data_IF_013174617468
#
_entry.id   IF_013174617468
#
_cell.length_a   1.000
_cell.length_b   1.000
_cell.length_c   1.000
_cell.angle_alpha   90.00
_cell.angle_beta   90.00
_cell.angle_gamma   90.00
#
_symmetry.space_group_name_H-M   'P 1'
#
loop_
_entity.id
_entity.type
_entity.pdbx_description
1 polymer ?
#
# COMPACT_ATOMS: atom_id res chain seq x y z
N UNK A 1 -13.26 -6.26 4.93
CA UNK A 1 -11.97 -6.70 4.09
C UNK A 1 -12.27 -6.42 2.63
N UNK A 2 -11.38 -5.24 2.25
CA UNK A 2 -10.99 -5.68 0.45
C UNK A 2 -10.49 -6.35 0.69
N UNK A 3 -10.23 -6.84 -0.80
CA UNK A 3 -10.01 -8.21 -1.65
C UNK A 3 -9.11 -7.43 -2.48
N UNK A 4 -7.48 -7.74 -2.37
CA UNK A 4 -6.86 -7.07 -3.84
C UNK A 4 -6.34 -7.82 -4.26
N UNK A 5 -5.89 -9.31 -3.68
CA UNK A 5 -5.11 -10.31 -4.17
C UNK A 5 -5.13 -10.74 -5.72
N UNK A 6 -6.22 -10.55 -6.18
CA UNK A 6 -6.63 -10.81 -7.26
C UNK A 6 -6.27 -10.05 -8.40
N UNK A 7 -5.92 -8.48 -7.88
CA UNK A 7 -5.03 -7.52 -8.61
C UNK A 7 -3.58 -7.80 -9.30
N UNK A 8 -2.89 -8.71 -8.06
CA UNK A 8 -1.72 -8.53 -8.05
C UNK A 8 -0.90 -9.71 -9.12
N UNK A 9 -1.48 -10.57 -9.61
CA UNK A 9 -0.92 -11.96 -10.10
C UNK A 9 -0.57 -11.60 -10.97
N UNK A 10 -0.23 -9.90 -11.95
CA UNK A 10 0.82 -9.82 -13.13
C UNK A 10 2.29 -8.79 -12.39
N UNK A 11 1.60 -8.54 -10.85
CA UNK A 11 2.52 -7.97 -10.63
C UNK A 11 4.30 -8.39 -9.96
N UNK A 12 4.85 -8.62 -10.90
CA UNK A 12 6.09 -9.34 -10.48
C UNK A 12 7.18 -8.43 -10.45
N UNK A 13 8.39 -8.59 -9.64
CA UNK A 13 9.23 -7.51 -10.42
C UNK A 13 10.37 -8.24 -11.02
N UNK A 14 10.48 -7.08 -11.85
CA UNK A 14 11.43 -7.43 -13.02
C UNK A 14 12.73 -6.72 -13.02
N UNK A 15 13.08 -5.93 -11.85
CA UNK A 15 14.62 -5.11 -12.00
C UNK A 15 14.01 -4.06 -11.95
N UNK A 16 12.54 -3.49 -12.38
CA UNK A 16 12.27 -2.16 -12.61
C UNK A 16 11.99 -2.02 -13.84
N UNK A 17 11.73 -2.80 -14.54
CA UNK A 17 11.71 -2.72 -16.21
C UNK A 17 10.37 -2.59 -16.92
N UNK A 18 9.91 -3.18 -16.35
CA UNK A 18 8.21 -3.48 -16.74
C UNK A 18 7.61 -2.31 -16.04
N UNK A 19 7.83 -1.50 -15.11
CA UNK A 19 7.16 -0.70 -14.66
C UNK A 19 6.39 -0.92 -13.14
N UNK A 20 6.93 -1.87 -12.42
CA UNK A 20 6.59 -2.66 -11.33
C UNK A 20 5.54 -1.11 -10.40
N UNK A 21 7.18 -0.03 -10.33
CA UNK A 21 6.61 0.95 -8.88
C UNK A 21 5.45 1.23 -9.17
N UNK A 22 5.49 2.07 -10.79
CA UNK A 22 3.86 2.83 -11.11
C UNK A 22 2.73 1.65 -10.79
N UNK A 23 2.79 0.26 -11.40
CA UNK A 23 1.88 -0.42 -11.08
C UNK A 23 1.44 -0.62 -10.05
N UNK A 24 2.02 -1.30 -8.86
CA UNK A 24 2.20 -1.21 -7.68
C UNK A 24 1.47 -0.11 -6.60
N UNK A 25 1.98 1.09 -7.31
CA UNK A 25 1.51 2.65 -6.85
C UNK A 25 0.00 2.64 -7.13
N UNK A 26 -0.49 2.25 -8.84
CA UNK A 26 -1.85 2.22 -9.32
C UNK A 26 -2.88 1.03 -8.34
N UNK A 27 -2.18 -0.09 -8.06
CA UNK A 27 -2.79 -1.13 -7.36
C UNK A 27 -3.76 -0.44 -5.92
N UNK A 28 -2.52 0.65 -5.14
CA UNK A 28 -3.05 1.39 -4.01
C UNK A 28 -3.87 2.40 -4.35
N UNK A 29 -3.96 3.21 -5.22
CA UNK A 29 -4.80 3.86 -5.73
C UNK A 29 -5.70 3.54 -6.07
N UNK A 30 -6.13 2.32 -6.87
CA UNK A 30 -7.41 2.37 -7.24
C UNK A 30 -8.00 1.87 -6.15
N UNK A 31 -7.44 1.11 -5.44
CA UNK A 31 -8.12 -0.02 -4.60
C UNK A 31 -8.64 1.06 -3.08
N UNK A 32 -7.76 2.41 -3.01
CA UNK A 32 -8.41 2.86 -2.18
C UNK A 32 -9.84 3.69 -3.17
N UNK A 33 -9.61 4.43 -3.51
CA UNK A 33 -10.38 4.97 -5.23
C UNK A 33 -11.81 4.38 -4.64
N UNK A 34 -11.96 2.82 -4.85
CA UNK A 34 -12.96 1.80 -5.06
C UNK A 34 -13.76 1.85 -3.85
N UNK A 35 -13.00 1.67 -3.10
CA UNK A 35 -13.04 1.69 -1.32
C UNK A 35 -14.01 2.46 -0.91
N UNK A 36 -13.62 4.16 -1.31
CA UNK A 36 -14.44 5.39 -0.91
C UNK A 36 -15.14 5.46 -1.72
N UNK A 37 -15.31 5.45 -2.78
CA UNK A 37 -16.75 5.34 -4.13
C UNK A 37 -17.29 4.68 -3.37
N UNK A 38 -17.02 3.21 -2.57
CA UNK A 38 -18.37 2.27 -1.90
C UNK A 38 -18.56 2.59 -0.58
N UNK A 39 -18.57 3.61 0.25
CA UNK A 39 -18.88 4.44 1.15
C UNK A 39 -17.78 3.32 2.30
N UNK A 40 -16.38 2.60 1.98
CA UNK A 40 -15.92 1.66 3.25
C UNK A 40 -14.92 2.94 4.15
N UNK A 41 -15.00 2.90 4.99
CA UNK A 41 -14.35 3.77 5.84
C UNK A 41 -13.01 3.13 6.68
N UNK A 42 -13.14 1.82 6.34
CA UNK A 42 -11.72 1.25 7.05
C UNK A 42 -11.26 0.43 5.78
N UNK A 43 -9.77 -0.24 5.61
CA UNK A 43 -9.48 -1.37 4.81
C UNK A 43 -7.75 -1.57 5.50
N UNK A 44 -7.66 -2.71 5.44
CA UNK A 44 -6.84 -3.76 5.77
C UNK A 44 -6.15 -4.09 4.52
N UNK A 45 -4.73 -4.14 4.21
CA UNK A 45 -3.99 -4.54 3.69
C UNK A 45 -2.72 -5.52 3.66
N UNK A 46 -2.73 -6.72 2.88
CA UNK A 46 -1.52 -7.35 2.94
C UNK A 46 -0.23 -6.61 2.51
N UNK A 47 1.05 -7.07 2.98
CA UNK A 47 2.15 -7.16 2.38
C UNK A 47 1.86 -7.06 0.37
N UNK A 48 1.60 -6.29 -0.27
CA UNK A 48 1.61 -6.41 -1.63
C UNK A 48 2.37 -6.44 -2.56
N UNK A 49 2.67 -7.59 -3.39
CA UNK A 49 3.71 -8.30 -3.94
C UNK A 49 5.10 -8.20 -3.67
N UNK A 50 5.13 -8.66 -2.44
CA UNK A 50 6.75 -8.84 -1.47
C UNK A 50 6.14 -10.98 -1.59
N UNK A 51 7.44 -11.01 -0.75
CA UNK A 51 7.44 -12.48 -0.93
C UNK A 51 7.42 -13.37 -1.94
N UNK A 52 6.27 -14.11 -2.50
CA UNK A 52 5.84 -14.74 -3.76
C UNK A 52 6.58 -13.53 -4.86
N UNK A 53 6.28 -12.97 -5.01
CA UNK A 53 6.66 -11.97 -6.02
C UNK A 53 7.65 -11.24 -6.46
N UNK A 54 8.56 -11.35 -4.78
CA UNK A 54 10.55 -11.00 -4.91
C UNK A 54 10.48 -9.40 -5.04
N UNK A 55 9.16 -8.62 -4.91
CA UNK A 55 9.60 -7.50 -5.22
C UNK A 55 9.90 -6.99 -3.79
N UNK A 56 11.11 -6.02 -3.66
CA UNK A 56 11.84 -5.23 -3.04
C UNK A 56 10.92 -4.96 -1.70
N UNK A 57 11.37 -5.41 -0.48
CA UNK A 57 10.20 -4.94 0.70
C UNK A 57 9.81 -3.80 1.10
N UNK A 58 11.53 -3.20 0.90
CA UNK A 58 11.79 -1.53 1.40
C UNK A 58 10.85 -0.70 0.19
N UNK A 59 11.36 -1.15 -1.12
CA UNK A 59 10.66 -0.56 -2.19
C UNK A 59 9.52 -0.76 -2.29
N UNK A 60 8.58 -1.94 -2.14
CA UNK A 60 7.30 -1.95 -1.63
C UNK A 60 6.62 -0.79 -0.84
N UNK A 61 7.30 -1.30 0.59
CA UNK A 61 6.79 -0.63 1.45
C UNK A 61 6.72 1.21 1.58
N UNK A 62 7.84 1.66 0.97
CA UNK A 62 7.37 2.95 0.02
C UNK A 62 6.91 3.53 -0.69
N UNK A 63 6.26 2.71 -1.63
CA UNK A 63 5.85 2.60 -2.28
C UNK A 63 4.08 3.04 -1.70
N UNK A 64 3.81 1.76 -1.14
CA UNK A 64 2.64 1.41 -0.68
C UNK A 64 2.32 3.13 0.30
N UNK A 65 2.83 3.41 0.88
CA UNK A 65 2.56 4.19 2.21
C UNK A 65 2.53 5.66 1.70
N UNK A 66 3.28 6.10 0.67
CA UNK A 66 3.37 7.04 0.00
C UNK A 66 2.05 7.26 -0.81
N UNK A 67 2.00 6.11 -1.36
CA UNK A 67 0.37 6.28 -2.19
C UNK A 67 -0.68 6.72 -1.19
N UNK A 68 -1.08 5.55 -0.55
CA UNK A 68 -1.70 5.74 0.24
C UNK A 68 -1.96 7.29 1.17
N UNK A 69 -0.96 7.58 1.78
CA UNK A 69 -0.70 8.99 2.82
C UNK A 69 -0.88 9.96 1.65
N UNK A 70 -0.74 9.91 0.31
CA UNK A 70 -1.37 10.84 -0.87
C UNK A 70 -2.32 11.20 -1.24
N UNK A 71 -3.34 9.56 -1.20
CA UNK A 71 -4.61 9.59 -1.35
C UNK A 71 -5.53 10.12 -0.14
N UNK A 72 -4.97 10.03 1.12
CA UNK A 72 -5.80 10.86 2.59
C UNK A 72 -5.75 11.57 2.49
N UNK A 73 -4.76 12.44 1.73
CA UNK A 73 -4.28 13.74 2.11
C UNK A 73 -5.26 14.59 0.90
N UNK A 74 -5.19 13.95 0.13
CA UNK A 74 -6.47 14.17 -1.11
C UNK A 74 -7.30 14.49 -1.01
N UNK A 75 -8.00 13.51 -0.34
CA UNK A 75 -9.53 13.07 -0.02
C UNK A 75 -9.41 12.65 1.70
N UNK A 76 -9.33 13.92 2.25
CA UNK A 76 -9.77 14.21 3.87
C UNK A 76 -10.59 13.41 4.43
N UNK A 77 -10.89 12.77 5.41
CA UNK A 77 -11.94 12.28 5.67
C UNK A 77 -13.20 10.94 4.94
N UNK A 78 -12.03 10.40 4.60
CA UNK A 78 -12.71 9.60 3.11
C UNK A 78 -12.12 8.04 4.21
N UNK A 79 -11.45 8.09 5.63
CA UNK A 79 -11.06 6.60 5.90
C UNK A 79 -10.85 7.01 7.45
N UNK A 80 -11.80 5.92 8.26
CA UNK A 80 -10.88 6.24 9.62
C UNK A 80 -9.98 5.51 9.59
N UNK A 81 -9.81 4.53 9.42
CA UNK A 81 -8.36 3.71 9.36
C UNK A 81 -8.16 3.06 8.21
N UNK A 82 -6.76 3.20 7.77
CA UNK A 82 -6.13 2.10 6.91
C UNK A 82 -4.83 1.39 7.82
N UNK A 83 -4.69 0.01 7.25
CA UNK A 83 -4.08 -0.56 8.43
C UNK A 83 -3.25 -1.46 7.46
N UNK A 84 -2.07 -1.63 7.48
CA UNK A 84 -1.16 -3.24 6.74
C UNK A 84 -1.24 -4.53 8.50
N UNK A 85 -1.51 -5.26 7.61
CA UNK A 85 -1.30 -6.63 8.03
C UNK A 85 -0.07 -7.58 7.84
N UNK A 86 0.65 -7.69 8.85
CA UNK A 86 1.95 -7.88 8.31
C UNK A 86 2.19 -9.26 8.86
N UNK A 87 2.95 -10.22 8.38
CA UNK A 87 3.16 -11.89 9.36
C UNK A 87 4.20 -11.81 9.77
N UNK A 88 5.22 -10.99 9.18
CA UNK A 88 7.12 -11.30 10.02
C UNK A 88 6.94 -10.23 10.51
N UNK A 89 7.69 -10.12 11.69
CA UNK A 89 8.65 -8.94 12.13
C UNK A 89 9.55 -7.66 11.48
N UNK A 90 10.38 -8.43 10.66
CA UNK A 90 10.82 -7.79 9.56
C UNK A 90 9.76 -7.09 8.74
N UNK A 91 9.26 -7.63 8.01
CA UNK A 91 8.16 -6.60 6.86
C UNK A 91 7.38 -5.60 7.94
N UNK A 92 7.16 -5.79 9.02
CA UNK A 92 6.28 -4.68 9.85
C UNK A 92 7.22 -3.81 10.42
N UNK A 93 8.38 -3.66 10.72
CA UNK A 93 9.36 -2.95 11.12
C UNK A 93 9.57 -2.07 9.94
N UNK A 94 9.75 -2.71 8.64
CA UNK A 94 9.85 -1.86 7.38
C UNK A 94 8.92 -0.42 7.04
N UNK A 95 7.97 -0.97 7.04
CA UNK A 95 6.41 -0.56 7.39
C UNK A 95 5.76 0.65 7.98
N UNK A 96 6.32 0.17 9.32
CA UNK A 96 6.12 0.74 10.10
C UNK A 96 7.03 2.21 10.76
N UNK A 97 8.26 1.63 9.91
CA UNK A 97 9.42 2.97 10.04
C UNK A 97 8.71 4.02 8.39
N UNK A 98 7.61 3.46 7.44
CA UNK A 98 7.44 4.54 6.34
C UNK A 98 6.40 4.97 6.79
N UNK A 99 5.44 4.34 7.51
CA UNK A 99 4.31 4.79 7.94
C UNK A 99 4.54 6.25 9.10
N UNK A 100 5.40 5.83 9.99
CA UNK A 100 6.16 6.77 11.05
C UNK A 100 6.50 8.32 10.08
N UNK A 101 7.56 8.34 9.36
CA UNK A 101 8.03 8.98 8.66
C UNK A 101 6.85 10.20 8.29
N UNK A 102 5.60 9.45 7.48
CA UNK A 102 4.74 10.25 7.17
C UNK A 102 3.72 11.13 8.10
N UNK A 103 3.55 10.24 9.82
CA UNK A 103 2.85 10.97 10.40
C UNK A 103 3.88 12.01 10.88
N UNK A 104 4.91 11.82 11.55
CA UNK A 104 5.67 12.65 11.85
C UNK A 104 5.62 13.87 11.01
N UNK A 105 5.70 14.24 9.52
CA UNK A 105 5.82 15.11 8.59
C UNK A 105 4.86 15.73 9.25
N UNK A 106 3.01 15.21 9.36
CA UNK A 106 1.64 15.63 9.32
C UNK A 106 1.90 16.51 10.47
N UNK A 107 2.70 16.37 11.68
CA UNK A 107 2.59 16.81 12.99
C UNK A 107 2.88 18.16 12.81
#
# INVERSE_FOLDING_TARGET
MYELSAKNDRLIWNGGRNREEELLSNCYFNSMKLARDNGIMSIAFPSISTGAYSFPVVLAAKIAVRTVARFLHENPDSFDLVEWVLFDTQTESVYEAEVTLYYNIRI
#
